data_IF_951103962446
#
_entry.id   IF_951103962446
#
_cell.length_a   1.000
_cell.length_b   1.000
_cell.length_c   1.000
_cell.angle_alpha   90.00
_cell.angle_beta   90.00
_cell.angle_gamma   90.00
#
_symmetry.space_group_name_H-M   'P 1'
#
loop_
_entity.id
_entity.type
_entity.pdbx_description
1 polymer ?
#
# COMPACT_ATOMS: atom_id res chain seq x y z
N UNK A 1 4.68 23.53 -4.33
CA UNK A 1 4.76 23.24 -6.01
C UNK A 1 5.32 24.73 -6.09
N UNK A 2 4.47 25.62 -6.37
CA UNK A 2 5.35 27.08 -7.01
C UNK A 2 6.36 27.75 -6.83
N UNK A 3 7.28 27.34 -5.94
CA UNK A 3 8.64 27.49 -6.09
C UNK A 3 9.48 26.64 -7.03
N UNK A 4 8.97 25.66 -7.40
CA UNK A 4 9.19 24.98 -8.57
C UNK A 4 8.97 24.90 -9.72
N UNK A 5 8.19 25.82 -9.76
CA UNK A 5 7.35 26.40 -10.89
C UNK A 5 6.46 25.11 -11.22
N UNK A 6 5.99 24.48 -11.03
CA UNK A 6 5.19 23.57 -11.14
C UNK A 6 3.70 24.10 -10.84
N UNK A 7 2.52 24.51 -11.48
CA UNK A 7 1.63 24.09 -11.27
C UNK A 7 0.25 22.92 -10.97
N UNK A 8 -0.27 22.66 -10.15
CA UNK A 8 -0.68 21.22 -9.70
C UNK A 8 -2.01 22.05 -9.55
N UNK A 9 -3.06 21.19 -10.35
CA UNK A 9 -4.83 21.17 -10.64
C UNK A 9 -4.89 20.03 -9.96
N UNK A 10 -4.92 19.67 -8.57
CA UNK A 10 -6.10 19.09 -7.57
C UNK A 10 -7.54 18.60 -8.20
N UNK A 11 -7.83 17.43 -8.72
CA UNK A 11 -8.93 17.34 -9.13
C UNK A 11 -9.45 15.79 -8.08
N UNK A 12 -10.10 16.32 -7.47
CA UNK A 12 -10.99 15.52 -6.20
C UNK A 12 -12.27 14.66 -6.64
N UNK A 13 -11.99 13.32 -6.64
CA UNK A 13 -13.27 12.27 -7.21
C UNK A 13 -13.37 11.43 -6.45
N UNK A 14 -14.76 10.71 -6.56
CA UNK A 14 -15.39 9.60 -5.89
C UNK A 14 -14.43 7.95 -6.40
N UNK A 15 -14.60 7.37 -5.33
CA UNK A 15 -13.41 6.60 -5.76
C UNK A 15 -13.95 5.72 -6.97
N UNK A 16 -15.24 5.69 -7.21
CA UNK A 16 -15.68 4.70 -8.25
C UNK A 16 -14.90 5.62 -9.40
N UNK A 17 -15.27 6.43 -9.55
CA UNK A 17 -14.34 7.25 -10.62
C UNK A 17 -12.81 7.33 -10.86
N UNK A 18 -12.08 7.10 -9.83
CA UNK A 18 -10.79 6.82 -9.93
C UNK A 18 -10.28 5.72 -10.22
N UNK A 19 -11.27 4.49 -10.00
CA UNK A 19 -10.89 3.19 -10.34
C UNK A 19 -11.41 3.30 -11.85
N UNK A 20 -12.26 4.14 -12.34
CA UNK A 20 -12.30 4.00 -13.90
C UNK A 20 -10.86 4.68 -14.62
N UNK A 21 -10.84 5.56 -13.90
CA UNK A 21 -9.84 6.90 -15.12
C UNK A 21 -8.39 6.76 -14.38
N UNK A 22 -8.37 6.32 -12.86
CA UNK A 22 -6.97 6.16 -12.74
C UNK A 22 -6.35 4.96 -12.87
N UNK A 23 -7.24 4.07 -12.59
CA UNK A 23 -6.49 2.54 -11.95
C UNK A 23 -7.12 1.85 -13.35
N UNK A 24 -8.20 1.67 -14.32
CA UNK A 24 -8.46 0.70 -15.40
C UNK A 24 -7.76 1.75 -16.76
N UNK A 25 -7.54 3.01 -16.45
CA UNK A 25 -7.77 4.00 -18.50
C UNK A 25 -6.15 4.93 -18.01
N UNK A 26 -5.93 4.70 -17.03
CA UNK A 26 -4.48 5.14 -16.36
C UNK A 26 -4.36 6.86 -16.90
N UNK A 27 -5.63 7.93 -16.82
CA UNK A 27 -5.35 8.58 -17.40
C UNK A 27 -5.42 9.59 -16.12
N UNK A 28 -3.83 9.96 -15.76
CA UNK A 28 -4.02 10.75 -14.64
C UNK A 28 -2.06 11.15 -14.83
N UNK A 29 -1.95 12.19 -14.38
CA UNK A 29 -0.26 12.52 -13.83
C UNK A 29 0.24 12.58 -12.83
N UNK A 30 -0.40 12.53 -12.38
CA UNK A 30 -0.24 12.14 -10.43
C UNK A 30 -1.91 11.85 -9.85
N UNK A 31 -1.23 10.79 -8.81
CA UNK A 31 -2.23 9.92 -8.11
C UNK A 31 -1.91 9.90 -6.85
N UNK A 32 -3.00 10.10 -5.76
CA UNK A 32 -3.16 10.05 -4.72
C UNK A 32 -3.79 8.89 -3.98
N UNK A 33 -3.91 8.24 -3.25
CA UNK A 33 -4.83 6.95 -3.34
C UNK A 33 -4.31 6.29 -1.92
N UNK A 34 -5.00 5.51 -0.98
CA UNK A 34 -4.64 4.73 -0.01
C UNK A 34 -4.33 2.69 -0.27
N UNK A 35 -3.46 2.55 -0.30
CA UNK A 35 -3.01 1.44 -0.29
C UNK A 35 -2.92 0.69 0.54
N UNK A 36 -3.65 -0.74 1.27
CA UNK A 36 -4.07 -1.49 2.05
C UNK A 36 -4.49 -2.94 1.15
N UNK A 37 -3.23 -2.90 1.53
CA UNK A 37 -2.85 -4.47 0.53
C UNK A 37 -1.71 -5.48 1.06
N UNK A 38 -2.09 -6.51 1.46
CA UNK A 38 -0.75 -7.69 2.00
C UNK A 38 0.44 -7.91 0.97
N UNK A 39 1.79 -7.97 1.30
CA UNK A 39 2.06 -8.06 0.00
C UNK A 39 2.58 -6.99 -1.07
N UNK A 40 1.96 -6.03 -1.03
CA UNK A 40 1.58 -5.45 -2.24
C UNK A 40 3.09 -4.59 -3.23
N UNK A 41 4.30 -5.10 -2.10
CA UNK A 41 5.46 -4.42 -3.12
C UNK A 41 5.51 -5.14 -4.67
N UNK A 42 4.80 -6.45 -4.79
CA UNK A 42 4.70 -7.35 -6.35
C UNK A 42 4.13 -6.32 -7.34
N UNK A 43 3.19 -4.99 -6.79
CA UNK A 43 2.80 -4.65 -8.06
C UNK A 43 4.03 -3.30 -8.54
N UNK A 44 4.97 -3.23 -8.09
CA UNK A 44 6.41 -2.28 -8.70
C UNK A 44 7.18 -3.49 -9.33
N UNK A 45 6.45 -4.57 -9.67
CA UNK A 45 7.22 -5.02 -10.81
C UNK A 45 6.11 -5.84 -11.84
N UNK A 46 5.04 -5.06 -12.01
CA UNK A 46 4.41 -5.60 -12.99
C UNK A 46 4.08 -4.33 -13.93
N UNK A 47 4.95 -4.22 -14.75
CA UNK A 47 4.39 -3.13 -15.94
C UNK A 47 3.40 -2.72 -16.30
N UNK A 48 2.65 -3.85 -16.05
CA UNK A 48 1.01 -3.42 -16.59
C UNK A 48 0.04 -3.04 -15.46
N UNK A 49 0.97 -2.59 -14.32
CA UNK A 49 -0.03 -2.24 -13.55
C UNK A 49 -0.30 -0.87 -13.32
N UNK A 50 -1.24 -0.23 -12.70
CA UNK A 50 -1.17 1.16 -13.08
C UNK A 50 -0.42 1.98 -12.65
N UNK A 51 0.28 1.81 -11.63
CA UNK A 51 1.79 2.69 -11.42
C UNK A 51 2.92 2.81 -12.81
N UNK A 52 2.37 2.22 -13.89
CA UNK A 52 3.72 2.47 -14.88
C UNK A 52 4.48 2.66 -14.69
N UNK A 53 5.21 1.46 -14.05
CA UNK A 53 6.64 1.21 -13.53
C UNK A 53 7.37 0.55 -13.88
N UNK A 54 8.09 0.40 -14.45
CA UNK A 54 9.25 -1.00 -15.66
C UNK A 54 10.05 -0.88 -15.00
N UNK A 55 10.52 -1.21 -14.51
CA UNK A 55 12.03 -1.43 -13.77
C UNK A 55 12.46 -2.87 -13.54
N UNK A 56 13.78 -3.67 -14.58
CA UNK A 56 13.88 -5.01 -14.91
C UNK A 56 14.77 -5.24 -13.48
N UNK A 57 15.52 -4.28 -12.59
CA UNK A 57 16.11 -4.98 -11.53
C UNK A 57 15.67 -4.71 -10.16
N UNK A 58 14.57 -4.14 -10.26
CA UNK A 58 13.77 -4.31 -9.87
C UNK A 58 12.19 -5.94 -9.57
N UNK A 59 11.87 -6.01 -10.76
CA UNK A 59 11.56 -7.01 -10.89
C UNK A 59 12.82 -8.55 -10.88
N UNK A 60 13.50 -8.40 -11.46
CA UNK A 60 15.02 -9.62 -11.06
C UNK A 60 14.77 -9.42 -9.25
N UNK A 61 15.27 -8.39 -8.72
CA UNK A 61 15.20 -8.75 -6.94
C UNK A 61 14.34 -8.92 -6.37
N UNK A 62 13.04 -9.15 -7.21
CA UNK A 62 11.74 -9.35 -6.16
C UNK A 62 11.46 -11.26 -6.64
N UNK A 63 12.23 -11.28 -7.86
CA UNK A 63 12.09 -12.72 -8.30
C UNK A 63 13.49 -13.78 -7.19
N UNK A 64 14.04 -13.08 -7.14
CA UNK A 64 15.52 -13.44 -6.41
C UNK A 64 14.86 -13.61 -4.80
N UNK A 65 14.18 -12.74 -4.28
CA UNK A 65 13.39 -12.63 -2.87
C UNK A 65 12.77 -13.71 -2.57
N UNK A 66 11.90 -13.59 -3.68
CA UNK A 66 10.50 -14.57 -3.58
C UNK A 66 11.25 -16.51 -4.06
N UNK A 67 12.64 -16.35 -4.40
CA UNK A 67 13.22 -17.77 -4.48
C UNK A 67 14.33 -18.19 -3.65
N UNK A 68 14.43 -17.16 -2.27
CA UNK A 68 15.18 -17.16 -1.52
C UNK A 68 14.91 -18.34 -0.32
N UNK A 69 15.83 -18.46 0.30
CA UNK A 69 15.91 -19.91 0.92
C UNK A 69 15.66 -19.72 2.80
N UNK A 70 16.02 -18.32 2.68
CA UNK A 70 15.85 -17.95 4.44
C UNK A 70 15.23 -16.16 4.54
N UNK A 71 14.98 -15.53 5.09
CA UNK A 71 13.88 -14.78 5.42
C UNK A 71 14.71 -13.40 5.75
N UNK A 72 16.48 -13.45 5.98
CA UNK A 72 17.48 -12.64 5.91
C UNK A 72 18.15 -12.10 4.65
N UNK A 73 17.96 -13.60 3.06
CA UNK A 73 18.17 -13.06 2.35
C UNK A 73 16.98 -12.49 1.36
N UNK A 74 16.05 -12.88 1.56
CA UNK A 74 14.58 -12.55 1.17
C UNK A 74 14.83 -10.80 1.61
N UNK A 75 14.74 -10.49 2.84
CA UNK A 75 14.41 -9.33 3.41
C UNK A 75 15.51 -8.22 2.66
N UNK A 76 16.67 -8.81 2.50
CA UNK A 76 18.11 -7.54 1.87
C UNK A 76 17.86 -7.66 0.69
N UNK A 77 17.18 -8.14 -0.24
CA UNK A 77 17.08 -8.72 -1.52
C UNK A 77 15.70 -7.48 -2.00
N UNK A 78 14.21 -7.26 -0.86
CA UNK A 78 13.52 -6.78 -1.18
C UNK A 78 13.94 -5.16 -0.40
N UNK A 79 14.94 -5.05 0.09
CA UNK A 79 15.56 -3.86 0.99
C UNK A 79 15.64 -3.28 -0.22
N UNK A 80 16.99 -3.72 -1.09
CA UNK A 80 17.26 -3.45 -2.24
C UNK A 80 16.23 -2.72 -3.32
N UNK A 81 15.73 -3.65 -3.59
CA UNK A 81 14.17 -3.69 -4.59
C UNK A 81 13.79 -2.24 -4.28
N UNK A 82 12.83 -1.73 -3.10
CA UNK A 82 12.43 -0.93 -2.60
C UNK A 82 13.13 0.32 -2.39
N UNK A 83 14.06 0.08 -2.09
CA UNK A 83 15.48 1.27 -2.42
C UNK A 83 15.61 1.75 -3.73
N UNK A 84 15.51 0.75 -4.80
CA UNK A 84 15.78 1.29 -5.95
C UNK A 84 14.83 1.96 -6.44
N UNK A 85 13.14 1.05 -6.20
CA UNK A 85 11.66 2.73 -6.52
C UNK A 85 12.08 3.60 -6.08
N UNK A 86 12.23 3.80 -4.72
CA UNK A 86 12.94 5.00 -4.23
C UNK A 86 13.45 5.90 -4.97
N UNK A 87 14.82 5.74 -5.10
CA UNK A 87 15.81 6.26 -5.90
C UNK A 87 15.00 6.87 -7.14
N UNK A 88 14.40 6.16 -7.99
CA UNK A 88 13.77 6.05 -8.99
C UNK A 88 12.52 7.02 -9.36
N UNK A 89 11.99 7.43 -8.23
CA UNK A 89 11.12 8.43 -7.59
C UNK A 89 9.66 8.35 -8.36
N UNK A 90 9.09 6.51 -8.07
CA UNK A 90 7.90 6.55 -8.92
C UNK A 90 6.89 7.16 -7.58
N UNK A 91 7.13 6.81 -6.41
CA UNK A 91 6.05 7.30 -5.75
C UNK A 91 6.78 8.22 -4.63
N UNK A 92 6.14 8.60 -3.93
CA UNK A 92 6.09 9.16 -2.30
C UNK A 92 5.44 8.74 -1.95
N UNK A 93 5.53 7.96 -0.36
CA UNK A 93 5.32 7.49 0.86
C UNK A 93 4.91 8.36 2.07
N UNK A 94 3.52 8.78 1.47
CA UNK A 94 3.38 10.16 2.48
C UNK A 94 3.21 9.43 4.36
N UNK A 95 2.59 8.38 4.35
CA UNK A 95 2.28 8.39 5.83
C UNK A 95 1.71 6.97 5.82
N UNK A 96 1.65 6.20 6.89
CA UNK A 96 0.97 4.83 7.19
C UNK A 96 -0.27 5.63 8.43
N UNK A 97 -1.68 5.33 7.93
CA UNK A 97 -2.57 5.46 8.94
C UNK A 97 -2.17 4.68 10.51
N UNK A 98 -2.80 5.12 11.44
CA UNK A 98 -2.84 4.63 12.36
C UNK A 98 -4.56 4.02 12.44
N UNK A 99 -4.42 2.80 12.66
CA UNK A 99 -6.28 2.33 12.58
C UNK A 99 -6.87 2.59 13.91
N UNK A 100 -7.79 3.04 13.76
CA UNK A 100 -8.70 3.96 14.25
C UNK A 100 -9.97 2.90 14.80
N UNK A 101 -9.90 2.18 16.02
CA UNK A 101 -11.43 0.72 16.61
C UNK A 101 -11.92 1.48 17.03
N UNK A 102 -13.42 2.02 16.81
CA UNK A 102 -14.54 1.97 17.82
C UNK A 102 -14.86 0.61 18.39
N UNK A 103 -15.23 0.86 19.74
CA UNK A 103 -15.58 -0.55 20.46
C UNK A 103 -17.12 -0.09 21.24
N UNK A 104 -18.01 -0.94 21.43
CA UNK A 104 -19.23 -0.84 22.18
C UNK A 104 -18.34 -1.15 23.53
N UNK A 105 -19.17 -0.38 24.55
CA UNK A 105 -19.19 -0.70 26.06
C UNK A 105 -19.25 -2.10 26.36
N UNK A 106 -18.06 -3.15 26.90
CA UNK A 106 -18.27 -4.19 27.35
C UNK A 106 -17.92 -5.30 26.44
N UNK A 107 -17.10 -4.98 25.04
CA UNK A 107 -16.28 -5.87 24.10
C UNK A 107 -14.98 -5.81 24.56
N UNK A 108 -14.42 -7.14 24.65
CA UNK A 108 -13.12 -6.94 24.97
C UNK A 108 -12.38 -8.08 24.02
N UNK A 109 -11.03 -8.11 23.60
CA UNK A 109 -10.64 -9.34 22.65
C UNK A 109 -10.28 -8.86 21.60
N UNK A 110 -10.34 -7.87 21.07
CA UNK A 110 -10.77 -7.19 19.46
C UNK A 110 -9.25 -6.78 19.57
N UNK A 111 -8.12 -7.53 18.61
CA UNK A 111 -7.39 -6.67 17.94
C UNK A 111 -7.04 -5.12 17.77
N UNK A 112 -6.23 -4.13 18.23
CA UNK A 112 -6.20 -2.83 17.93
C UNK A 112 -5.07 -2.85 16.80
N UNK A 113 -4.59 -3.51 16.42
CA UNK A 113 -3.38 -3.81 15.38
C UNK A 113 -3.96 -4.46 14.30
N UNK A 114 -4.64 -4.67 14.08
CA UNK A 114 -5.54 -5.07 12.66
C UNK A 114 -5.26 -4.37 11.49
N UNK A 115 -4.76 -5.10 10.62
CA UNK A 115 -5.38 -4.67 8.90
C UNK A 115 -6.81 -5.28 9.01
N UNK A 116 -7.53 -4.55 7.74
CA UNK A 116 -8.74 -4.74 7.57
C UNK A 116 -8.89 -6.17 6.99
N UNK A 117 -8.08 -7.05 7.04
CA UNK A 117 -8.52 -8.49 6.11
C UNK A 117 -8.79 -9.57 6.91
N UNK A 118 -8.29 -9.49 8.09
CA UNK A 118 -8.52 -10.70 9.14
C UNK A 118 -9.40 -9.85 10.48
N UNK A 119 -10.80 -10.76 10.85
CA UNK A 119 -10.95 -10.00 11.99
C UNK A 119 -11.37 -11.78 13.05
N UNK A 120 -10.39 -11.92 13.75
CA UNK A 120 -10.61 -12.98 15.02
C UNK A 120 -11.42 -13.05 15.95
N UNK A 121 -12.74 -13.63 15.32
CA UNK A 121 -13.79 -13.36 16.02
C UNK A 121 -14.12 -14.60 17.47
N UNK A 122 -13.05 -14.88 17.65
CA UNK A 122 -12.91 -16.26 18.31
C UNK A 122 -12.18 -15.78 19.63
N UNK A 123 -11.86 -15.20 19.69
CA UNK A 123 -11.06 -13.87 21.02
C UNK A 123 -12.33 -12.94 21.59
N UNK A 124 -13.29 -12.61 20.78
CA UNK A 124 -14.11 -11.33 21.19
C UNK A 124 -14.88 -11.89 22.52
N UNK A 125 -15.00 -11.17 23.63
CA UNK A 125 -16.48 -11.54 24.22
C UNK A 125 -16.93 -10.17 24.83
N UNK A 126 -18.15 -10.02 25.00
CA UNK A 126 -19.24 -9.30 25.65
C UNK A 126 -19.71 -9.50 27.01
N UNK A 127 -19.60 -8.79 27.79
CA UNK A 127 -20.38 -8.32 28.99
C UNK A 127 -20.81 -7.04 28.62
N UNK A 128 -22.46 -7.44 28.95
CA UNK A 128 -22.93 -6.34 28.82
C UNK A 128 -23.03 -5.26 30.39
N UNK A 129 -22.66 -4.16 29.77
CA UNK A 129 -22.53 -3.09 30.79
C UNK A 129 -24.23 -2.39 31.22
N UNK A 130 -24.54 -2.44 32.54
CA UNK A 130 -25.98 -1.90 33.04
C UNK A 130 -25.79 -0.21 32.90
#
# INVERSE_FOLDING_TARGET
MKEAYIELKVNVVEFSTWLQDVYTDKDYDLSMVDHNESHDFSQWTRPDYYYGYDNRKVQQLYEEAMGATNDDERDAKLAEAAQTVSEDAAADWLFNYRVATAMGKGVEGFPLNMNQTFMPLAQLTYTPTK
#
